data_IF_249985758587
#
_entry.id   IF_249985758587
#
_cell.length_a   1.000
_cell.length_b   1.000
_cell.length_c   1.000
_cell.angle_alpha   90.00
_cell.angle_beta   90.00
_cell.angle_gamma   90.00
#
_symmetry.space_group_name_H-M   'P 1'
#
loop_
_entity.id
_entity.type
_entity.pdbx_description
1 polymer ?
#
# COMPACT_ATOMS: atom_id res chain seq x y z
N UNK A 1 2.01 -12.05 14.84
CA UNK A 1 2.79 -11.77 13.44
C UNK A 1 3.95 -12.74 13.46
N UNK A 2 4.86 -12.86 12.16
CA UNK A 2 5.66 -13.20 12.40
C UNK A 2 6.33 -12.77 11.72
N UNK A 3 8.08 -12.85 11.31
CA UNK A 3 9.18 -12.53 10.86
C UNK A 3 10.05 -13.83 10.58
N UNK A 4 9.81 -13.47 9.22
CA UNK A 4 11.00 -14.83 8.17
C UNK A 4 11.92 -14.25 7.71
N UNK A 5 14.10 -14.76 7.97
CA UNK A 5 14.85 -14.64 7.43
C UNK A 5 14.76 -15.93 5.79
N UNK A 6 15.26 -15.16 4.87
CA UNK A 6 15.43 -16.09 3.89
C UNK A 6 16.92 -15.86 3.31
N UNK A 7 17.19 -17.09 2.95
CA UNK A 7 18.47 -16.64 2.31
C UNK A 7 18.27 -15.83 0.24
N UNK A 8 18.98 -14.95 0.49
CA UNK A 8 19.38 -14.41 -0.95
C UNK A 8 19.22 -14.94 -2.34
N UNK A 9 19.91 -15.82 -2.21
CA UNK A 9 19.97 -16.49 -3.22
C UNK A 9 19.09 -17.64 -3.87
N UNK A 10 18.95 -18.30 -2.94
CA UNK A 10 17.92 -19.65 -2.90
C UNK A 10 16.60 -19.60 -2.18
N UNK A 11 15.97 -18.56 -1.26
CA UNK A 11 15.13 -18.29 -1.29
C UNK A 11 14.72 -19.02 0.35
N UNK A 12 15.41 -19.83 0.27
CA UNK A 12 15.48 -20.75 1.48
C UNK A 12 15.46 -20.38 2.94
N UNK A 13 14.30 -20.90 3.94
CA UNK A 13 14.39 -20.20 4.99
C UNK A 13 15.62 -20.70 6.15
N UNK A 14 16.58 -19.26 6.52
CA UNK A 14 17.54 -18.97 7.09
C UNK A 14 16.32 -19.42 8.49
N UNK A 15 15.71 -18.48 9.23
CA UNK A 15 14.90 -18.55 10.89
C UNK A 15 13.64 -18.41 10.23
N UNK A 16 12.92 -18.57 11.26
CA UNK A 16 11.03 -17.88 11.49
C UNK A 16 11.09 -17.23 12.88
N UNK A 17 10.85 -16.29 13.32
CA UNK A 17 9.90 -16.06 14.65
C UNK A 17 8.78 -15.80 14.24
N UNK A 18 7.94 -15.93 15.45
CA UNK A 18 6.60 -15.82 15.72
C UNK A 18 6.19 -14.82 17.06
N UNK A 19 5.24 -13.83 16.54
CA UNK A 19 5.36 -13.06 17.91
C UNK A 19 3.81 -13.34 18.47
N UNK A 20 3.04 -12.71 19.81
CA UNK A 20 2.19 -12.21 19.61
C UNK A 20 2.30 -11.04 20.44
N UNK A 21 1.60 -10.23 19.89
CA UNK A 21 0.97 -8.53 20.22
C UNK A 21 -0.19 -8.19 21.12
N UNK A 22 -0.62 -9.56 20.87
CA UNK A 22 -2.12 -9.01 21.65
C UNK A 22 -3.38 -9.26 20.64
N UNK A 23 -4.25 -10.07 20.66
CA UNK A 23 -5.30 -10.50 19.67
C UNK A 23 -5.33 -10.71 18.64
N UNK A 24 -5.86 -10.09 17.60
CA UNK A 24 -4.99 -10.56 16.19
C UNK A 24 -4.31 -9.30 16.00
N UNK A 25 -2.78 -10.17 15.22
CA UNK A 25 -1.65 -8.51 14.96
C UNK A 25 -1.19 -9.38 13.78
N UNK A 26 -0.59 -8.05 13.51
CA UNK A 26 0.43 -8.36 12.24
C UNK A 26 1.78 -7.30 11.80
N UNK A 27 2.40 -7.73 11.51
CA UNK A 27 3.74 -6.75 10.97
C UNK A 27 3.41 -6.69 9.50
N UNK A 28 3.20 -5.36 8.79
CA UNK A 28 2.75 -5.30 7.53
C UNK A 28 3.98 -4.61 7.18
N UNK A 29 4.52 -3.77 7.53
CA UNK A 29 6.50 -3.69 6.70
C UNK A 29 7.26 -3.58 7.93
N UNK A 30 8.81 -3.84 7.21
CA UNK A 30 9.41 -3.70 8.64
C UNK A 30 10.99 -3.02 7.12
N UNK A 31 11.57 -2.07 8.06
CA UNK A 31 13.01 -1.57 7.36
C UNK A 31 14.08 -2.14 8.28
N UNK A 32 15.41 -1.91 7.83
CA UNK A 32 16.70 -1.85 8.58
C UNK A 32 16.87 -0.72 8.74
N UNK A 33 17.79 -0.09 10.11
CA UNK A 33 18.00 1.08 10.49
C UNK A 33 18.97 0.89 11.08
N UNK A 34 20.30 1.09 10.89
CA UNK A 34 21.24 0.95 11.87
C UNK A 34 21.64 -0.88 11.69
N UNK A 35 21.43 -1.06 12.97
CA UNK A 35 22.08 -2.74 13.58
C UNK A 35 20.50 -3.32 13.95
N UNK A 36 19.37 -2.44 13.35
CA UNK A 36 17.69 -3.05 14.22
C UNK A 36 17.09 -2.71 12.97
N UNK A 37 16.01 -3.96 13.35
CA UNK A 37 15.19 -4.22 12.20
C UNK A 37 13.47 -3.11 13.35
N UNK A 38 12.99 -2.26 11.92
CA UNK A 38 11.58 -1.22 12.56
C UNK A 38 10.56 -2.06 11.88
N UNK A 39 10.07 -2.80 12.49
CA UNK A 39 8.93 -2.87 12.39
C UNK A 39 7.29 -2.53 12.40
N UNK A 40 6.19 -2.02 11.48
CA UNK A 40 4.79 -1.25 11.89
C UNK A 40 3.60 -2.06 11.64
N UNK A 41 2.81 -2.23 12.29
CA UNK A 41 1.60 -3.11 11.95
C UNK A 41 0.96 -2.66 13.51
N UNK A 42 -0.13 -3.70 13.79
CA UNK A 42 -1.25 -3.45 14.79
C UNK A 42 -1.49 -4.76 15.17
N UNK A 43 -2.13 -4.35 16.50
CA UNK A 43 -2.55 -5.89 17.47
C UNK A 43 -3.74 -5.24 17.85
N UNK A 44 -4.15 -6.53 18.51
CA UNK A 44 -5.85 -5.99 18.85
C UNK A 44 -6.81 -6.23 18.01
N UNK A 45 -6.57 -6.36 16.72
CA UNK A 45 -7.79 -5.97 15.62
C UNK A 45 -8.45 -6.87 15.63
N UNK A 46 -9.99 -5.92 15.78
CA UNK A 46 -11.08 -6.77 15.67
C UNK A 46 -11.71 -7.68 14.28
N UNK A 47 -11.68 -8.74 14.23
CA UNK A 47 -11.82 -9.34 13.30
C UNK A 47 -13.65 -9.60 13.28
N UNK A 48 -13.89 -8.41 12.40
CA UNK A 48 -15.75 -8.73 11.95
C UNK A 48 -15.71 -8.75 10.21
N UNK A 49 -16.46 -9.91 10.67
CA UNK A 49 -16.57 -10.64 9.13
C UNK A 49 -16.78 -9.95 8.36
N UNK A 50 -17.24 -8.77 8.01
CA UNK A 50 -17.69 -8.01 6.85
C UNK A 50 -16.76 -6.65 6.71
N UNK A 51 -15.39 -6.86 7.00
CA UNK A 51 -14.56 -5.62 7.13
C UNK A 51 -12.97 -5.73 6.52
N UNK A 52 -12.69 -5.47 5.30
CA UNK A 52 -11.27 -5.56 5.34
C UNK A 52 -10.27 -4.73 6.30
N UNK A 53 -10.71 -4.26 6.73
CA UNK A 53 -10.14 -3.11 7.92
C UNK A 53 -10.48 -3.23 9.11
N UNK A 54 -10.68 -3.82 10.00
CA UNK A 54 -10.86 -3.99 11.87
C UNK A 54 -9.97 -2.98 12.12
N UNK A 55 -11.06 -2.41 13.18
CA UNK A 55 -10.38 -1.35 14.29
C UNK A 55 -8.99 -2.02 15.07
N UNK A 56 -7.60 -2.00 14.82
CA UNK A 56 -6.97 -2.17 15.93
C UNK A 56 -5.78 -0.75 16.25
N UNK A 57 -4.97 -1.39 16.96
CA UNK A 57 -3.99 -0.71 17.73
C UNK A 57 -2.67 -0.53 17.26
N UNK A 58 -2.30 0.52 15.87
CA UNK A 58 -1.51 0.49 15.36
C UNK A 58 0.07 0.33 16.04
N UNK A 59 1.17 -0.03 16.01
CA UNK A 59 2.02 -0.29 16.43
C UNK A 59 3.66 -0.08 15.89
N UNK A 60 4.67 0.26 16.74
CA UNK A 60 5.78 0.26 15.71
C UNK A 60 6.79 -0.66 16.73
N UNK A 61 7.53 -1.52 16.35
CA UNK A 61 8.69 -2.61 17.50
C UNK A 61 9.94 -2.41 16.36
N UNK A 62 10.67 -2.26 17.56
CA UNK A 62 12.19 -2.77 17.48
C UNK A 62 12.35 -4.21 17.28
N UNK A 63 13.48 -4.58 17.02
CA UNK A 63 13.94 -6.29 17.06
C UNK A 63 15.32 -5.96 16.43
N UNK A 64 16.29 -6.51 17.04
CA UNK A 64 17.50 -6.63 16.72
C UNK A 64 17.62 -7.59 15.44
N UNK A 65 18.99 -7.59 15.09
CA UNK A 65 19.07 -8.27 13.83
C UNK A 65 19.11 -9.92 13.53
N UNK A 66 18.93 -10.49 14.53
CA UNK A 66 18.83 -11.90 14.56
C UNK A 66 16.86 -12.09 14.98
N UNK A 67 16.21 -10.87 14.63
CA UNK A 67 14.62 -10.90 14.90
C UNK A 67 14.32 -11.18 16.21
N UNK A 68 14.49 -10.91 17.39
CA UNK A 68 14.34 -10.48 18.39
C UNK A 68 13.63 -9.46 18.84
N UNK A 69 12.34 -9.51 19.33
CA UNK A 69 11.68 -8.28 19.90
C UNK A 69 12.67 -7.31 21.04
N UNK A 70 12.52 -6.55 20.91
CA UNK A 70 13.83 -5.35 21.86
C UNK A 70 12.13 -4.65 22.51
N UNK A 71 11.57 -3.81 21.78
CA UNK A 71 10.41 -3.15 22.51
C UNK A 71 9.28 -2.64 21.27
N UNK A 72 7.95 -2.76 21.95
CA UNK A 72 6.92 -2.16 21.03
C UNK A 72 6.68 -1.21 21.58
N UNK A 73 6.10 0.01 20.63
CA UNK A 73 5.64 1.27 21.05
C UNK A 73 3.90 1.27 20.43
N UNK A 74 3.12 1.44 20.93
CA UNK A 74 1.59 2.03 20.45
C UNK A 74 1.64 3.58 19.43
N UNK A 75 1.14 3.22 18.34
CA UNK A 75 0.93 4.83 17.91
C UNK A 75 -0.45 4.41 17.62
N UNK A 76 -1.44 4.21 18.49
CA UNK A 76 -3.14 4.21 18.17
C UNK A 76 -3.61 5.64 18.58
N UNK A 77 -2.48 6.62 19.23
CA UNK A 77 -2.91 7.89 18.90
C UNK A 77 -3.14 8.91 17.60
N UNK A 78 -2.49 8.04 16.84
CA UNK A 78 -2.39 8.77 15.40
C UNK A 78 -3.22 7.67 14.52
N UNK A 79 -2.95 6.82 14.70
CA UNK A 79 -3.31 5.22 13.91
C UNK A 79 -3.61 4.14 14.26
N UNK A 80 -4.94 3.63 13.61
CA UNK A 80 -5.59 2.58 13.53
C UNK A 80 -4.80 1.23 13.23
N UNK A 81 -4.62 1.64 12.41
CA UNK A 81 -3.03 0.59 11.37
C UNK A 81 -2.28 1.19 10.46
N UNK A 82 -0.72 0.83 11.05
CA UNK A 82 0.19 1.33 10.20
C UNK A 82 0.59 0.29 9.09
N UNK A 83 0.88 0.73 7.91
CA UNK A 83 0.81 -0.06 6.96
C UNK A 83 2.51 -0.22 6.02
N UNK A 84 2.72 1.24 6.06
CA UNK A 84 4.54 0.97 5.99
C UNK A 84 5.28 2.18 6.61
N UNK A 85 6.53 1.61 6.67
CA UNK A 85 7.43 2.34 7.10
C UNK A 85 8.58 2.75 6.38
N UNK A 86 9.31 4.08 6.37
CA UNK A 86 10.29 4.65 5.37
C UNK A 86 11.47 5.23 6.20
N UNK A 87 12.80 5.09 5.81
CA UNK A 87 13.71 5.64 6.57
C UNK A 87 14.38 6.81 5.74
N UNK A 88 14.07 8.01 6.46
CA UNK A 88 15.06 9.09 5.26
C UNK A 88 15.45 10.10 5.99
N UNK A 89 17.09 10.35 6.25
CA UNK A 89 17.47 11.41 6.27
C UNK A 89 17.55 11.41 8.60
N UNK A 90 17.50 10.04 8.79
CA UNK A 90 17.49 9.50 9.94
C UNK A 90 16.38 9.77 10.59
N UNK A 91 14.94 10.20 10.00
CA UNK A 91 13.98 10.27 9.94
C UNK A 91 12.76 8.84 10.09
N UNK A 92 11.92 7.94 10.74
CA UNK A 92 11.14 7.25 10.25
C UNK A 92 9.93 8.01 10.04
N UNK A 93 9.25 7.48 9.13
CA UNK A 93 8.25 8.01 7.68
C UNK A 93 7.21 6.86 8.34
N UNK A 94 6.07 7.16 9.04
CA UNK A 94 5.14 5.73 8.87
C UNK A 94 3.19 6.06 8.46
N UNK A 95 2.91 5.76 7.79
CA UNK A 95 1.78 5.77 6.96
C UNK A 95 0.77 4.91 7.05
N UNK A 96 -0.94 4.85 7.15
CA UNK A 96 -1.37 4.30 7.57
C UNK A 96 -2.84 4.36 7.79
N UNK A 97 -3.90 4.22 8.47
CA UNK A 97 -4.99 4.45 8.28
C UNK A 97 -5.46 5.36 9.38
N UNK A 98 -6.56 6.34 9.65
CA UNK A 98 -7.01 6.62 10.97
C UNK A 98 -7.64 5.93 11.71
N UNK A 99 -8.01 6.47 12.73
CA UNK A 99 -8.91 5.32 13.78
C UNK A 99 -9.76 5.34 13.33
N UNK A 100 -10.94 6.67 12.78
CA UNK A 100 -11.72 6.56 11.58
C UNK A 100 -12.31 5.71 10.25
N UNK A 101 -10.64 5.45 10.06
CA UNK A 101 -10.87 5.01 8.67
C UNK A 101 -11.15 5.61 7.20
N UNK A 102 -10.79 6.95 7.96
CA UNK A 102 -11.74 7.98 6.74
C UNK A 102 -10.55 8.91 6.10
N UNK A 103 -9.22 8.43 6.27
CA UNK A 103 -8.11 9.55 5.75
C UNK A 103 -6.54 8.92 6.02
N UNK A 104 -5.83 9.37 4.96
CA UNK A 104 -4.56 8.88 5.02
C UNK A 104 -3.44 9.52 6.59
N UNK A 105 -3.20 8.88 7.03
CA UNK A 105 -2.32 9.36 7.94
C UNK A 105 -0.69 9.05 7.75
N UNK A 106 0.50 10.11 7.71
CA UNK A 106 1.76 10.49 8.03
C UNK A 106 2.14 10.51 9.14
N UNK A 107 2.98 10.23 9.73
CA UNK A 107 3.97 10.82 11.05
C UNK A 107 5.24 10.68 10.50
N UNK A 108 5.81 11.95 11.19
CA UNK A 108 7.30 12.14 10.81
C UNK A 108 7.65 11.34 12.12
N UNK A 109 8.80 10.84 12.74
CA UNK A 109 9.45 10.06 13.87
C UNK A 109 10.92 10.53 13.80
N UNK A 110 11.68 10.79 14.71
CA UNK A 110 12.91 10.52 15.19
C UNK A 110 13.15 9.26 15.34
N UNK A 111 14.21 8.73 15.47
CA UNK A 111 14.79 7.61 15.34
C UNK A 111 14.37 7.13 16.94
N UNK A 112 14.43 8.19 18.08
CA UNK A 112 13.98 6.99 19.33
C UNK A 112 12.20 7.08 19.39
N UNK A 113 11.80 7.19 18.24
CA UNK A 113 10.37 6.62 17.78
C UNK A 113 9.55 7.94 18.67
N UNK A 114 9.91 8.73 18.73
CA UNK A 114 8.99 10.58 19.14
C UNK A 114 8.36 11.08 17.83
N UNK A 115 7.22 11.01 17.63
CA UNK A 115 6.27 11.76 16.69
C UNK A 115 6.74 12.99 16.67
N UNK A 116 7.33 13.61 15.58
CA UNK A 116 7.49 14.76 15.77
C UNK A 116 6.24 15.95 15.04
N UNK A 117 5.88 15.19 13.81
CA UNK A 117 4.39 16.08 13.52
C UNK A 117 3.22 14.63 12.83
N UNK A 118 2.24 14.75 13.12
CA UNK A 118 1.27 13.79 12.38
C UNK A 118 0.31 15.19 11.11
N UNK A 119 0.01 14.11 10.05
CA UNK A 119 -0.59 14.92 9.13
C UNK A 119 -1.62 13.66 8.22
N UNK A 120 -2.97 14.63 8.10
CA UNK A 120 -4.30 13.86 7.55
C UNK A 120 -3.81 14.19 6.07
N UNK A 121 -4.26 13.49 4.98
CA UNK A 121 -4.76 13.44 3.93
C UNK A 121 -6.08 12.67 3.49
N UNK A 122 -6.66 13.52 2.56
CA UNK A 122 -8.05 13.05 1.71
C UNK A 122 -9.69 13.89 1.83
N UNK A 123 -9.99 13.47 1.83
CA UNK A 123 -11.39 14.03 0.98
C UNK A 123 -12.72 13.87 2.56
N UNK A 124 -14.06 14.04 1.98
CA UNK A 124 -15.22 14.45 3.04
C UNK A 124 -15.60 12.84 2.84
N UNK A 125 -14.74 11.24 2.44
CA UNK A 125 -15.64 10.48 2.48
C UNK A 125 -14.53 9.19 2.83
N UNK A 126 -14.62 8.08 2.40
CA UNK A 126 -13.13 6.86 3.19
C UNK A 126 -12.23 6.94 2.40
N UNK A 127 -11.01 7.24 2.92
CA UNK A 127 -9.85 7.47 1.85
C UNK A 127 -8.68 6.06 2.69
N UNK A 128 -8.69 5.53 2.06
CA UNK A 128 -7.62 4.40 2.75
C UNK A 128 -6.00 3.90 1.74
N UNK A 129 -4.69 4.55 3.10
CA UNK A 129 -3.55 4.31 2.45
C UNK A 129 -2.57 2.95 3.03
N UNK A 130 -2.31 2.48 1.75
CA UNK A 130 -1.82 1.48 1.74
C UNK A 130 -0.13 1.31 1.47
N UNK A 131 0.59 2.18 0.69
CA UNK A 131 1.43 2.31 -0.35
C UNK A 131 2.33 3.61 0.41
N UNK A 132 3.44 3.44 0.42
CA UNK A 132 4.51 5.12 0.44
C UNK A 132 5.77 4.02 -0.01
N UNK A 133 6.74 5.18 -0.75
CA UNK A 133 7.58 5.68 -1.06
C UNK A 133 7.79 6.97 -0.50
N UNK A 134 9.50 6.75 -0.46
CA UNK A 134 10.71 8.46 -0.75
C UNK A 134 11.27 8.09 -1.45
N UNK A 135 11.62 8.99 -2.43
CA UNK A 135 12.74 9.43 -3.19
C UNK A 135 14.08 9.46 -3.18
N UNK A 136 14.70 9.43 -3.98
CA UNK A 136 16.58 10.11 -3.51
C UNK A 136 16.67 11.52 -3.37
N UNK A 137 15.09 12.52 -3.65
CA UNK A 137 15.08 14.06 -3.91
C UNK A 137 14.49 14.45 -2.25
N UNK A 138 13.87 13.38 -1.46
CA UNK A 138 13.04 13.19 -0.33
C UNK A 138 11.25 13.50 -0.67
N UNK A 139 11.16 13.12 -1.81
CA UNK A 139 9.60 13.32 -2.43
C UNK A 139 8.69 12.18 -1.61
N UNK A 140 8.00 12.36 -0.95
CA UNK A 140 6.96 10.86 -0.21
C UNK A 140 5.88 11.22 -1.35
N UNK A 141 6.08 9.56 -1.59
CA UNK A 141 4.37 9.64 -2.26
C UNK A 141 3.60 8.77 -1.26
N UNK A 142 2.18 8.73 -1.31
CA UNK A 142 1.13 7.73 -0.62
C UNK A 142 0.35 7.23 -1.85
N UNK A 143 -0.16 6.11 -1.41
CA UNK A 143 -1.01 5.73 -2.55
C UNK A 143 -1.96 4.73 -1.73
N UNK A 144 -3.01 4.49 -2.46
CA UNK A 144 -4.47 3.76 -1.50
C UNK A 144 -5.63 4.18 -2.63
N UNK A 145 -6.78 4.03 -1.82
CA UNK A 145 -8.24 4.59 -2.57
C UNK A 145 -8.87 5.69 -1.82
N UNK A 146 -9.74 5.57 -2.47
CA UNK A 146 -10.48 6.94 -2.16
C UNK A 146 -12.33 6.55 -2.39
N UNK A 147 -13.10 7.08 -1.75
CA UNK A 147 -14.44 7.81 -2.11
C UNK A 147 -14.78 8.48 -2.42
N UNK A 148 -14.15 9.50 -1.51
CA UNK A 148 -14.23 11.15 -1.88
C UNK A 148 -14.31 11.66 -3.23
N UNK A 149 -15.68 12.17 -3.62
CA UNK A 149 -15.62 12.74 -4.84
C UNK A 149 -15.18 11.85 -5.95
N UNK A 150 -15.68 10.62 -5.74
CA UNK A 150 -15.86 9.53 -7.19
C UNK A 150 -16.73 8.93 -6.84
N UNK A 151 -17.22 8.04 -7.80
CA UNK A 151 -18.71 7.16 -7.49
C UNK A 151 -18.64 5.73 -7.00
N UNK A 152 -17.46 5.41 -7.12
CA UNK A 152 -17.03 4.05 -6.32
C UNK A 152 -15.25 4.67 -5.59
N UNK A 153 -14.64 3.68 -5.24
CA UNK A 153 -13.80 3.57 -5.06
C UNK A 153 -12.31 3.48 -6.18
N UNK A 154 -11.70 4.51 -6.25
CA UNK A 154 -10.97 5.24 -7.04
C UNK A 154 -9.63 4.82 -6.10
N UNK A 155 -8.28 5.46 -7.61
CA UNK A 155 -6.78 5.09 -6.42
C UNK A 155 -6.71 6.64 -6.45
N UNK A 156 -5.95 6.91 -5.59
CA UNK A 156 -5.83 8.51 -4.69
C UNK A 156 -3.92 7.82 -4.14
N UNK A 157 -3.71 8.81 -5.38
CA UNK A 157 -1.72 9.20 -4.48
C UNK A 157 -1.58 10.55 -4.54
N UNK A 158 -1.10 10.64 -3.72
CA UNK A 158 -0.29 11.94 -3.60
C UNK A 158 0.93 12.26 -3.58
N UNK A 159 1.98 13.41 -4.27
CA UNK A 159 3.08 13.48 -3.61
C UNK A 159 3.50 14.63 -2.30
N UNK A 160 4.13 14.84 -1.93
CA UNK A 160 4.61 15.27 -0.86
C UNK A 160 6.12 15.56 -0.05
N UNK A 161 6.29 16.71 0.72
CA UNK A 161 7.49 17.31 0.71
C UNK A 161 7.88 16.93 2.31
N UNK A 162 8.71 16.78 2.71
CA UNK A 162 9.36 16.37 3.97
C UNK A 162 8.94 17.30 5.14
N UNK A 163 8.02 18.16 4.99
CA UNK A 163 7.33 19.15 6.05
C UNK A 163 6.04 18.68 5.92
N UNK A 164 5.86 17.41 4.82
CA UNK A 164 4.16 16.86 4.89
C UNK A 164 2.94 17.93 4.09
N UNK A 165 3.50 19.05 3.71
CA UNK A 165 3.25 20.02 2.62
C UNK A 165 3.06 18.85 1.28
N UNK A 166 1.40 18.97 0.88
CA UNK A 166 0.96 18.40 -0.36
C UNK A 166 1.40 19.25 -1.58
N UNK A 167 2.29 18.70 -2.45
CA UNK A 167 2.52 18.92 -3.99
C UNK A 167 1.36 19.27 -4.94
N UNK A 168 1.51 17.66 -5.32
CA UNK A 168 0.02 17.51 -5.74
C UNK A 168 -0.71 16.09 -5.31
N UNK A 169 -1.90 15.98 -6.07
CA UNK A 169 -2.64 15.12 -5.29
C UNK A 169 -3.59 14.12 -6.85
N UNK A 170 -3.77 13.07 -7.03
CA UNK A 170 -4.33 12.07 -8.07
C UNK A 170 -5.25 11.51 -8.16
N UNK A 171 -6.70 11.65 -8.20
CA UNK A 171 -7.51 10.20 -8.25
C UNK A 171 -7.91 9.83 -9.80
N UNK A 172 -7.41 8.35 -10.17
CA UNK A 172 -7.64 7.86 -11.25
C UNK A 172 -8.37 6.20 -10.87
N UNK A 173 -9.63 6.03 -11.46
CA UNK A 173 -9.77 5.00 -11.65
C UNK A 173 -10.61 4.35 -13.06
N UNK A 174 -11.12 3.65 -12.54
CA UNK A 174 -11.93 2.97 -14.13
C UNK A 174 -11.44 2.78 -15.67
N UNK A 175 -10.31 1.89 -15.59
CA UNK A 175 -9.49 2.03 -16.64
C UNK A 175 -10.15 0.75 -17.41
N UNK A 176 -11.22 -0.01 -17.46
CA UNK A 176 -11.72 -0.60 -18.20
C UNK A 176 -13.01 0.05 -19.25
N UNK A 177 -13.22 1.62 -18.51
CA UNK A 177 -14.73 2.13 -19.36
C UNK A 177 -15.85 1.56 -18.72
N UNK A 178 -15.93 1.29 -18.26
CA UNK A 178 -17.49 0.59 -17.54
C UNK A 178 -17.95 1.83 -16.84
N UNK A 179 -19.03 1.29 -16.20
CA UNK A 179 -19.80 2.17 -15.41
C UNK A 179 -19.18 2.32 -14.15
N UNK A 180 -18.57 3.69 -13.67
CA UNK A 180 -17.50 3.79 -12.51
C UNK A 180 -18.34 3.44 -11.24
N UNK A 181 -19.52 3.84 -11.04
CA UNK A 181 -20.26 3.32 -9.89
C UNK A 181 -20.03 1.98 -9.18
N UNK A 182 -19.51 1.25 -10.14
CA UNK A 182 -19.05 0.04 -10.03
C UNK A 182 -17.98 -1.25 -10.41
N UNK A 183 -17.19 0.27 -10.27
CA UNK A 183 -15.88 -0.47 -10.63
C UNK A 183 -15.12 -0.25 -9.54
N UNK A 184 -13.91 -0.87 -8.59
CA UNK A 184 -13.60 -0.61 -7.31
C UNK A 184 -11.64 -1.05 -8.06
N UNK A 185 -11.46 0.00 -7.60
CA UNK A 185 -10.19 0.30 -7.81
C UNK A 185 -9.07 0.70 -6.47
N UNK A 186 -8.44 -0.94 -6.59
CA UNK A 186 -7.40 -0.50 -4.90
C UNK A 186 -6.27 -0.37 -5.79
N UNK A 187 -5.62 0.14 -4.62
CA UNK A 187 -4.25 0.65 -4.57
C UNK A 187 -3.07 0.25 -3.84
N UNK A 188 -2.21 -0.98 -3.62
CA UNK A 188 -1.35 -1.07 -2.67
C UNK A 188 -0.54 -1.05 -2.38
N UNK A 189 0.67 -0.43 -3.50
CA UNK A 189 2.10 -0.10 -3.18
C UNK A 189 2.42 1.01 -4.41
N UNK A 190 3.40 1.56 -3.97
CA UNK A 190 3.97 2.90 -4.84
C UNK A 190 5.05 2.87 -5.21
N UNK A 191 6.28 2.92 -6.01
CA UNK A 191 7.59 3.79 -6.48
C UNK A 191 7.76 4.60 -6.98
N UNK A 192 8.92 5.61 -5.87
CA UNK A 192 9.20 7.06 -7.06
C UNK A 192 9.91 6.23 -7.55
N UNK A 193 10.15 6.91 -9.40
CA UNK A 193 10.77 7.10 -10.32
C UNK A 193 11.81 7.76 -10.73
N UNK A 194 12.73 7.65 -11.66
CA UNK A 194 14.07 8.50 -11.58
C UNK A 194 13.58 9.89 -12.23
N UNK A 195 12.71 9.84 -12.45
CA UNK A 195 12.18 11.23 -13.61
C UNK A 195 11.11 12.13 -12.42
N UNK A 196 11.04 11.68 -11.43
CA UNK A 196 10.35 12.70 -10.28
C UNK A 196 8.90 12.33 -9.99
N UNK A 197 8.41 11.65 -10.87
CA UNK A 197 7.27 10.57 -11.16
C UNK A 197 6.94 9.08 -9.96
N UNK A 198 5.95 9.16 -10.51
CA UNK A 198 6.02 7.37 -9.58
C UNK A 198 5.13 6.69 -10.55
N UNK A 199 5.20 5.49 -10.16
CA UNK A 199 4.37 4.32 -10.63
C UNK A 199 3.87 3.51 -9.69
N UNK A 200 2.35 3.08 -9.44
CA UNK A 200 1.75 2.69 -8.63
C UNK A 200 0.78 1.63 -8.92
N UNK A 201 0.87 0.45 -8.35
CA UNK A 201 -0.10 -1.14 -7.81
C UNK A 201 -1.18 -1.31 -7.79
N UNK A 202 -1.97 -1.75 -8.34
CA UNK A 202 -3.23 -1.83 -8.13
C UNK A 202 -4.43 -2.94 -8.49
N UNK A 203 -5.05 -3.37 -8.01
CA UNK A 203 -6.15 -4.03 -8.92
C UNK A 203 -7.22 -3.08 -8.98
N UNK A 204 -8.07 -3.64 -9.87
CA UNK A 204 -9.29 -3.21 -10.66
C UNK A 204 -10.43 -4.46 -10.86
N UNK A 205 -11.65 -3.98 -10.12
CA UNK A 205 -12.03 -5.13 -10.55
C UNK A 205 -14.01 -4.69 -9.77
N UNK A 206 -14.80 -5.84 -9.86
CA UNK A 206 -15.89 -5.55 -9.09
C UNK A 206 -15.88 -6.11 -8.18
N UNK A 207 -16.62 -5.85 -7.01
CA UNK A 207 -17.03 -6.49 -5.72
C UNK A 207 -18.33 -7.21 -5.61
N UNK A 208 -19.25 -6.87 -6.48
CA UNK A 208 -20.43 -7.27 -6.28
C UNK A 208 -20.95 -8.55 -6.81
N UNK A 209 -21.29 -9.84 -6.17
CA UNK A 209 -21.62 -10.86 -6.32
C UNK A 209 -23.00 -11.03 -7.04
N UNK A 210 -23.50 -9.70 -7.10
CA UNK A 210 -25.14 -9.74 -7.84
C UNK A 210 -24.82 -8.24 -9.04
N UNK A 211 -23.74 -8.11 -9.59
CA UNK A 211 -23.31 -7.44 -10.39
C UNK A 211 -22.91 -8.16 -11.79
N UNK A 212 -24.12 -7.73 -12.69
CA UNK A 212 -25.24 -8.35 -13.76
C UNK A 212 -24.17 -7.53 -15.03
N UNK A 213 -23.12 -7.49 -15.26
CA UNK A 213 -23.12 -7.41 -16.78
C UNK A 213 -22.50 -5.91 -17.09
N UNK A 214 -21.87 -5.47 -16.31
CA UNK A 214 -21.15 -3.91 -17.27
C UNK A 214 -19.67 -4.47 -17.74
N UNK A 215 -19.41 -5.51 -17.86
CA UNK A 215 -18.20 -6.12 -18.09
C UNK A 215 -17.97 -6.45 -19.37
N UNK A 216 -19.40 -7.20 -19.88
CA UNK A 216 -19.17 -7.18 -21.24
C UNK A 216 -20.51 -6.84 -21.97
N UNK A 217 -20.92 -6.98 -23.47
CA UNK A 217 -21.87 -6.41 -24.43
C UNK A 217 -22.98 -7.72 -24.67
N UNK A 218 -23.00 -9.17 -23.54
CA UNK A 218 -23.66 -10.09 -22.94
C UNK A 218 -24.21 -10.20 -22.08
N UNK A 219 -23.68 -9.19 -21.08
CA UNK A 219 -25.03 -9.56 -19.93
C UNK A 219 -24.26 -10.71 -19.24
N UNK A 220 -23.30 -10.84 -19.05
CA UNK A 220 -22.68 -11.59 -18.06
C UNK A 220 -21.53 -11.13 -16.89
N UNK A 221 -21.51 -11.10 -15.43
CA UNK A 221 -21.04 -10.95 -14.37
C UNK A 221 -19.52 -11.30 -14.85
N UNK A 222 -18.74 -10.47 -14.90
CA UNK A 222 -17.00 -10.70 -14.63
C UNK A 222 -16.87 -10.36 -13.07
N UNK A 223 -16.97 -11.48 -12.16
CA UNK A 223 -16.02 -10.82 -11.21
C UNK A 223 -14.63 -11.19 -11.30
N UNK A 224 -14.08 -10.47 -12.36
CA UNK A 224 -12.73 -10.33 -12.68
C UNK A 224 -12.14 -9.40 -12.03
N UNK A 225 -11.38 -9.49 -11.07
CA UNK A 225 -9.96 -8.21 -11.28
C UNK A 225 -9.16 -8.78 -12.42
N UNK A 226 -7.95 -7.29 -12.35
CA UNK A 226 -7.13 -7.08 -13.39
C UNK A 226 -6.23 -6.31 -11.96
N UNK A 227 -4.78 -6.46 -12.53
CA UNK A 227 -3.62 -5.80 -12.23
C UNK A 227 -3.76 -4.64 -12.89
N UNK A 228 -4.00 -3.11 -12.15
CA UNK A 228 -4.00 -1.91 -12.25
C UNK A 228 -2.72 -1.39 -12.11
N UNK A 229 -1.72 -0.49 -13.56
CA UNK A 229 -0.49 0.05 -13.28
C UNK A 229 -1.08 1.57 -14.01
N UNK A 230 -0.15 2.30 -12.94
CA UNK A 230 -0.45 3.84 -13.66
C UNK A 230 0.87 4.47 -13.49
N UNK A 231 1.60 5.05 -14.14
CA UNK A 231 2.41 5.94 -14.18
C UNK A 231 2.25 7.63 -14.04
N UNK A 232 2.64 7.92 -12.93
CA UNK A 232 3.03 9.31 -12.77
C UNK A 232 3.58 10.24 -13.02
N UNK A 233 3.61 11.56 -14.17
CA UNK A 233 4.86 12.37 -13.86
C UNK A 233 5.11 13.25 -12.52
N UNK A 234 6.46 13.68 -12.31
CA UNK A 234 6.38 14.60 -11.94
C UNK A 234 5.83 15.56 -11.07
N UNK A 235 4.62 16.12 -12.07
CA UNK A 235 3.86 16.85 -12.01
C UNK A 235 2.50 16.11 -11.44
N UNK A 236 2.17 14.75 -11.05
CA UNK A 236 1.38 14.19 -10.72
C UNK A 236 -0.13 14.11 -11.98
N UNK A 237 0.52 14.28 -13.63
CA UNK A 237 -0.40 13.77 -14.68
C UNK A 237 -0.02 12.62 -15.13
N UNK A 238 -1.00 11.58 -15.42
CA UNK A 238 -0.77 10.56 -15.73
C UNK A 238 -0.15 9.95 -17.28
N UNK A 239 1.35 9.57 -17.41
CA UNK A 239 1.94 9.55 -18.19
C UNK A 239 0.78 8.19 -18.96
N UNK A 240 0.79 6.84 -18.56
CA UNK A 240 -0.10 6.24 -18.67
C UNK A 240 -0.76 4.97 -17.93
N UNK A 241 -1.02 4.41 -18.45
CA UNK A 241 -1.97 3.52 -17.28
C UNK A 241 -2.45 2.05 -18.14
N UNK A 242 -2.01 1.35 -17.60
CA UNK A 242 -2.32 -0.30 -18.23
C UNK A 242 -3.01 -1.80 -17.27
N UNK A 243 -3.74 -2.32 -17.70
CA UNK A 243 -4.27 -3.83 -17.43
C UNK A 243 -3.39 -4.93 -17.89
N UNK A 244 -2.93 -5.76 -16.90
CA UNK A 244 -3.10 -6.98 -16.85
C UNK A 244 -4.07 -8.21 -16.43
N UNK A 245 -4.09 -8.75 -17.27
CA UNK A 245 -4.61 -10.29 -16.47
C UNK A 245 -4.24 -11.35 -17.87
N UNK A 246 -4.63 -12.77 -17.29
CA UNK A 246 -4.85 -13.51 -18.63
C UNK A 246 -6.31 -13.84 -19.22
N UNK A 247 -6.05 -14.68 -20.48
CA UNK A 247 -6.85 -14.95 -20.95
C UNK A 247 -8.07 -15.82 -20.97
N UNK A 248 -7.74 -16.73 -19.90
CA UNK A 248 -8.34 -17.86 -19.69
C UNK A 248 -9.19 -17.70 -18.20
N UNK A 249 -9.06 -16.04 -18.22
CA UNK A 249 -10.38 -15.74 -16.99
C UNK A 249 -9.02 -16.29 -15.39
N UNK A 250 -9.48 -14.82 -14.40
CA UNK A 250 -9.40 -15.39 -13.46
C UNK A 250 -9.08 -14.01 -12.40
N UNK A 251 -9.04 -13.93 -11.23
CA UNK A 251 -8.80 -12.53 -10.52
C UNK A 251 -7.36 -12.51 -10.36
N UNK A 252 -6.52 -11.11 -10.46
CA UNK A 252 -5.60 -11.12 -10.61
C UNK A 252 -5.26 -9.12 -10.30
N UNK A 253 -4.70 -9.43 -8.88
CA UNK A 253 -4.64 -8.00 -8.28
C UNK A 253 -3.24 -7.58 -8.48
N UNK A 254 -2.83 -6.97 -8.46
CA UNK A 254 -1.37 -6.18 -8.15
C UNK A 254 -1.35 -6.28 -6.56
N UNK A 255 0.16 -6.36 -6.40
CA UNK A 255 -0.13 -6.45 -4.40
C UNK A 255 1.17 -5.77 -3.78
N UNK A 256 2.11 -5.70 -4.43
CA UNK A 256 3.62 -4.97 -4.66
C UNK A 256 4.36 -4.87 -5.67
N UNK A 257 5.36 -3.47 -5.51
CA UNK A 257 6.22 -3.07 -7.11
C UNK A 257 7.75 -3.02 -6.40
N UNK A 258 8.40 -3.26 -7.13
CA UNK A 258 9.79 -2.89 -7.22
C UNK A 258 10.43 -2.43 -7.99
N UNK A 259 11.49 -1.51 -8.42
CA UNK A 259 12.05 -0.91 -9.70
C UNK A 259 13.39 -1.54 -9.76
N UNK A 260 13.99 -2.22 -10.60
CA UNK A 260 15.11 -2.56 -10.81
C UNK A 260 16.10 -1.19 -11.08
N UNK A 261 17.54 -1.62 -11.39
CA UNK A 261 18.12 -0.55 -11.74
C UNK A 261 18.73 -0.25 -12.89
N UNK A 262 17.38 -1.12 -13.72
CA UNK A 262 17.58 -0.58 -15.51
C UNK A 262 16.31 -0.12 -15.83
N UNK A 263 15.52 0.78 -14.79
CA UNK A 263 14.18 1.06 -15.19
C UNK A 263 13.16 0.89 -15.48
N UNK A 264 12.97 -1.25 -15.06
CA UNK A 264 11.97 -2.11 -15.08
C UNK A 264 11.36 -2.12 -14.15
N UNK A 265 10.22 -3.02 -13.79
CA UNK A 265 9.51 -3.10 -12.64
C UNK A 265 8.94 -3.99 -12.25
N UNK A 266 9.33 -4.44 -11.41
CA UNK A 266 8.53 -6.15 -10.84
C UNK A 266 7.31 -6.33 -9.57
N UNK A 267 6.44 -6.73 -10.70
CA UNK A 267 4.98 -6.36 -9.59
C UNK A 267 4.76 -7.98 -9.08
N UNK A 268 4.62 -7.97 -7.93
CA UNK A 268 4.05 -9.03 -7.11
C UNK A 268 2.33 -9.33 -7.57
N UNK A 269 1.86 -10.15 -7.80
CA UNK A 269 0.71 -10.80 -8.15
C UNK A 269 0.14 -11.44 -7.40
N UNK A 270 -1.43 -11.16 -6.71
CA UNK A 270 -2.62 -12.75 -6.56
C UNK A 270 -3.34 -12.60 -7.17
N UNK A 271 -3.02 -13.97 -7.88
CA UNK A 271 -4.43 -14.60 -8.66
C UNK A 271 -4.97 -16.06 -8.18
N UNK A 272 -5.04 -16.03 -7.24
CA UNK A 272 -5.15 -17.00 -6.54
C UNK A 272 -4.33 -17.88 -5.96
N UNK A 273 -3.33 -17.56 -6.43
CA UNK A 273 -1.54 -17.97 -6.22
C UNK A 273 -0.30 -16.92 -6.57
N UNK A 274 0.67 -17.36 -5.86
CA UNK A 274 1.61 -16.40 -6.07
C UNK A 274 2.23 -16.11 -7.15
N UNK A 275 2.26 -14.66 -7.59
CA UNK A 275 2.93 -14.96 -9.11
C UNK A 275 3.83 -13.40 -8.82
N UNK A 276 4.14 -13.33 -10.55
CA UNK A 276 5.11 -11.76 -10.81
C UNK A 276 4.88 -11.61 -12.16
N UNK A 277 4.80 -10.54 -12.88
CA UNK A 277 4.92 -9.69 -13.47
C UNK A 277 5.96 -8.52 -13.56
N UNK A 278 6.87 -9.02 -14.54
CA UNK A 278 7.60 -8.12 -15.56
C UNK A 278 7.39 -7.07 -16.27
N UNK A 279 7.54 -5.72 -15.80
CA UNK A 279 7.41 -4.69 -17.14
C UNK A 279 8.69 -3.99 -17.28
N UNK A 280 8.90 -3.98 -18.60
CA UNK A 280 10.33 -3.57 -19.16
C UNK A 280 9.98 -2.11 -19.87
N UNK A 281 10.90 -1.45 -19.21
CA UNK A 281 11.12 -0.03 -19.54
C UNK A 281 10.20 0.87 -19.71
N UNK A 282 9.64 1.79 -18.75
CA UNK A 282 8.94 3.11 -18.74
C UNK A 282 9.30 4.24 -18.50
#
# INVERSE_FOLDING_TARGET
>A
SAIIKLEKSSGEIISSKTFDLGGSDAFEHIVEYQNELIAVGYNNAIDSQNTFFTEGQATISVLNKTGNLIQTKSLNEYLAQAYRIEVYNNYFFVCGLSDEANDYVLLKMDTSLNVIWSKRYGGTQSDHNFGMDIDLEGNIFLTGHTLSDTENWDTYTIKINLDGDKIWESKVGNPRGFDPKYIHDETWDVKGTNDGGCIIVAGSGDEYENYNAYCDSNGTSSNQWVVYLIKFSESGKVEWQNIYFDSEGGDWAGEAITLTNDNEAVVAVDNGSFGFLKINSF
#
